data_IF_944038234593
#
_entry.id   IF_944038234593
#
_cell.length_a   1.000
_cell.length_b   1.000
_cell.length_c   1.000
_cell.angle_alpha   90.00
_cell.angle_beta   90.00
_cell.angle_gamma   90.00
#
_symmetry.space_group_name_H-M   'P 1'
#
loop_
_entity.id
_entity.type
_entity.pdbx_description
1 polymer ?
#
# COMPACT_ATOMS: atom_id res chain seq x y z
N UNK A 1 11.44 -6.12 -11.78
CA UNK A 1 10.90 -7.07 -11.18
C UNK A 1 9.56 -6.03 -10.34
N UNK A 2 7.94 -6.99 -10.26
CA UNK A 2 6.91 -5.66 -9.64
C UNK A 2 6.08 -6.62 -9.03
N UNK A 3 5.66 -6.51 -8.35
CA UNK A 3 4.84 -7.28 -7.48
C UNK A 3 3.62 -6.64 -6.79
N UNK A 4 2.63 -7.14 -6.28
CA UNK A 4 1.31 -6.97 -5.34
C UNK A 4 1.75 -6.87 -4.13
N UNK A 5 1.30 -6.55 -2.65
CA UNK A 5 1.51 -6.37 -1.72
C UNK A 5 -0.20 -6.26 -1.05
N UNK A 6 -0.66 -7.12 0.01
CA UNK A 6 -1.94 -6.78 0.01
C UNK A 6 -1.62 -6.53 2.00
N UNK A 7 -1.84 -5.57 2.48
CA UNK A 7 -1.42 -4.83 3.47
C UNK A 7 -2.86 -4.76 4.80
N UNK A 8 -3.07 -5.43 5.54
CA UNK A 8 -4.28 -5.35 6.28
C UNK A 8 -3.59 -4.41 7.37
N UNK A 9 -4.60 -3.07 7.48
CA UNK A 9 -4.03 -2.44 8.20
C UNK A 9 -5.26 -2.50 9.90
N UNK A 10 -5.42 -3.84 9.98
CA UNK A 10 -5.92 -4.02 11.19
C UNK A 10 -4.93 -4.37 12.44
N UNK A 11 -5.48 -4.34 13.45
CA UNK A 11 -4.62 -4.48 14.53
C UNK A 11 -3.90 -5.90 15.04
N UNK A 12 -4.30 -6.48 13.26
CA UNK A 12 -2.79 -7.77 13.46
C UNK A 12 -1.31 -7.19 13.56
N UNK A 13 -0.93 -5.89 14.20
CA UNK A 13 -0.04 -5.96 14.44
C UNK A 13 0.37 -6.40 15.43
N UNK A 14 1.59 -7.39 15.15
CA UNK A 14 1.89 -9.00 16.51
C UNK A 14 1.75 -8.36 17.70
N UNK A 15 0.94 -8.57 18.86
CA UNK A 15 0.50 -8.33 20.28
C UNK A 15 1.26 -7.83 20.83
N UNK A 16 2.40 -8.63 20.37
CA UNK A 16 3.82 -8.90 21.19
C UNK A 16 4.41 -7.19 21.03
N UNK A 17 4.22 -6.33 20.02
CA UNK A 17 4.66 -4.95 19.86
C UNK A 17 3.74 -4.24 19.93
N UNK A 18 2.37 -4.20 20.41
CA UNK A 18 1.68 -3.41 20.98
C UNK A 18 1.36 -2.96 22.34
N UNK A 19 2.39 -2.23 22.97
CA UNK A 19 2.64 -1.42 24.14
C UNK A 19 2.35 -0.53 24.68
N UNK A 20 0.93 -0.27 25.01
CA UNK A 20 0.24 0.56 25.75
C UNK A 20 0.95 1.16 27.09
N UNK A 21 1.86 2.14 27.35
CA UNK A 21 2.01 2.80 28.22
C UNK A 21 1.69 4.07 28.80
N UNK A 22 0.68 3.43 30.28
CA UNK A 22 0.18 4.39 31.13
C UNK A 22 0.09 4.11 32.26
N UNK A 23 -0.35 5.26 33.16
CA UNK A 23 -0.42 4.96 34.79
C UNK A 23 -1.38 4.31 34.94
N UNK A 24 -2.79 4.32 33.99
CA UNK A 24 -3.89 3.92 34.00
C UNK A 24 -4.06 2.88 33.15
N UNK A 25 -4.81 1.40 33.34
CA UNK A 25 -5.54 0.54 32.34
C UNK A 25 -6.15 1.71 30.94
N UNK A 26 -5.76 1.46 29.98
CA UNK A 26 -6.37 2.05 28.27
C UNK A 26 -7.67 1.33 28.09
N UNK A 27 -8.84 1.59 29.06
CA UNK A 27 -9.77 1.10 28.81
C UNK A 27 -10.57 0.83 27.55
N UNK A 28 -9.31 1.31 25.92
CA UNK A 28 -10.24 2.25 25.32
C UNK A 28 -9.00 0.83 24.38
N UNK A 29 -10.07 -0.35 23.66
CA UNK A 29 -9.28 -0.59 22.57
C UNK A 29 -10.18 -0.79 21.28
N UNK A 30 -10.25 0.06 20.50
CA UNK A 30 -11.11 0.45 19.49
C UNK A 30 -10.80 -0.40 18.14
N UNK A 31 -10.40 -1.82 17.84
CA UNK A 31 -10.55 -1.76 16.42
C UNK A 31 -11.67 -1.36 15.59
N UNK A 32 -10.96 -0.98 15.08
CA UNK A 32 -11.39 -0.21 13.65
C UNK A 32 -11.19 -1.10 12.81
N UNK A 33 -12.06 -2.15 11.99
CA UNK A 33 -11.69 -2.55 11.11
C UNK A 33 -11.49 -1.72 9.76
N UNK A 34 -10.18 -1.39 9.53
CA UNK A 34 -9.26 -0.94 8.73
C UNK A 34 -9.38 -1.96 7.30
N UNK A 35 -9.92 -1.59 6.44
CA UNK A 35 -10.37 -2.20 5.34
C UNK A 35 -8.61 -2.35 4.71
N UNK A 36 -8.33 -3.75 3.98
CA UNK A 36 -6.95 -4.38 3.58
C UNK A 36 -6.81 -2.99 2.74
N UNK A 37 -5.44 -2.89 2.50
CA UNK A 37 -5.20 -2.00 1.37
C UNK A 37 -3.88 -2.61 0.62
N UNK A 38 -4.51 -3.16 -1.14
CA UNK A 38 -3.05 -3.38 -1.75
C UNK A 38 -2.69 -2.18 -2.60
N UNK A 39 -1.83 -2.78 -2.44
CA UNK A 39 -0.17 -2.17 -3.34
C UNK A 39 0.57 -2.94 -4.20
N UNK A 40 0.75 -1.76 -5.36
CA UNK A 40 1.65 -2.41 -6.49
C UNK A 40 3.25 -1.51 -6.10
N UNK A 41 4.23 -2.50 -6.28
CA UNK A 41 5.48 -1.53 -6.27
C UNK A 41 6.51 -2.31 -7.59
N UNK A 42 7.58 -2.03 -7.83
CA UNK A 42 8.52 -2.24 -8.50
C UNK A 42 9.63 -2.00 -8.10
N UNK A 43 10.53 -2.67 -8.68
CA UNK A 43 12.09 -2.28 -8.80
C UNK A 43 12.75 -2.79 -9.96
N UNK A 44 13.57 -1.26 -10.48
CA UNK A 44 14.43 -1.17 -11.74
C UNK A 44 15.84 -1.36 -10.73
N UNK A 45 16.75 -1.73 -12.07
CA UNK A 45 18.25 -1.56 -12.01
C UNK A 45 18.79 -0.19 -11.14
N UNK A 46 18.09 0.66 -11.25
CA UNK A 46 18.26 2.47 -10.66
C UNK A 46 17.85 2.73 -9.71
N UNK A 47 16.49 1.88 -9.41
CA UNK A 47 15.76 2.45 -8.70
C UNK A 47 14.09 1.94 -8.22
N UNK A 48 13.59 2.11 -7.33
CA UNK A 48 12.38 1.52 -6.96
C UNK A 48 11.18 2.24 -7.49
N UNK A 49 9.97 1.89 -8.24
CA UNK A 49 9.14 2.24 -8.53
C UNK A 49 7.63 2.14 -7.55
N UNK A 50 6.99 3.03 -7.29
CA UNK A 50 6.04 2.80 -6.35
C UNK A 50 5.92 3.31 -4.87
N UNK A 51 5.52 3.29 -4.04
CA UNK A 51 4.25 2.14 -3.74
C UNK A 51 3.29 3.39 -4.53
N UNK A 52 2.15 2.81 -5.28
CA UNK A 52 0.98 2.66 -5.81
C UNK A 52 -0.20 1.90 -4.92
N UNK A 53 -1.01 3.23 -4.60
CA UNK A 53 -1.77 2.70 -3.81
C UNK A 53 -3.51 2.54 -4.37
N UNK A 54 -4.15 1.05 -4.64
CA UNK A 54 -5.41 1.76 -4.91
C UNK A 54 -6.20 1.70 -4.05
N UNK A 55 -7.19 3.06 -4.45
CA UNK A 55 -7.92 3.75 -3.39
C UNK A 55 -8.93 5.00 -4.16
N UNK A 56 -10.17 4.41 -4.05
CA UNK A 56 -11.48 5.21 -4.83
C UNK A 56 -10.85 7.09 -4.63
N UNK A 57 -11.84 7.92 -4.87
CA UNK A 57 -11.26 8.97 -4.91
C UNK A 57 -11.65 9.66 -3.45
N UNK A 58 -12.22 8.86 -2.33
CA UNK A 58 -12.70 9.52 -0.93
C UNK A 58 -11.18 8.93 -0.45
N UNK A 59 -10.40 8.26 -0.64
CA UNK A 59 -9.05 7.39 -0.22
C UNK A 59 -9.10 6.11 0.65
N UNK A 60 -10.07 5.30 0.30
CA UNK A 60 -10.59 4.52 0.55
C UNK A 60 -10.10 3.38 -0.22
N UNK A 61 -9.48 2.52 0.36
CA UNK A 61 -8.53 0.91 0.08
C UNK A 61 -10.09 0.54 -1.48
N UNK A 62 -9.34 0.69 -2.06
CA UNK A 62 -10.60 -0.21 -3.36
C UNK A 62 -10.03 -1.74 -3.53
N UNK A 63 -10.99 -2.85 -3.84
CA UNK A 63 -10.63 -3.62 -4.68
C UNK A 63 -10.14 -4.19 -5.52
N UNK A 64 -8.61 -4.40 -6.45
CA UNK A 64 -8.11 -4.88 -7.53
C UNK A 64 -8.97 -4.89 -8.19
N UNK A 65 -9.23 -4.02 -9.58
CA UNK A 65 -9.83 -4.63 -10.80
C UNK A 65 -9.00 -5.01 -11.92
N UNK A 66 -9.56 -5.69 -13.29
CA UNK A 66 -8.83 -5.23 -14.28
C UNK A 66 -8.98 -3.82 -14.84
N UNK A 67 -9.00 -3.14 -14.60
CA UNK A 67 -9.52 -1.92 -15.21
C UNK A 67 -8.94 -0.71 -13.82
N UNK A 68 -8.53 -0.93 -12.76
CA UNK A 68 -7.64 -0.28 -11.53
C UNK A 68 -6.78 -0.63 -12.17
N UNK A 69 -6.07 -1.64 -12.52
CA UNK A 69 -4.96 -2.40 -13.30
C UNK A 69 -4.23 -1.76 -13.78
N UNK A 70 -4.90 -1.95 -15.30
CA UNK A 70 -4.63 -1.01 -16.34
C UNK A 70 -4.36 0.60 -16.09
N UNK A 71 -5.18 1.03 -15.24
CA UNK A 71 -4.99 2.72 -15.14
C UNK A 71 -4.28 3.39 -14.06
N UNK A 72 -3.39 2.21 -13.36
CA UNK A 72 -2.40 2.04 -12.79
C UNK A 72 -0.83 1.57 -13.58
N UNK A 73 -1.25 0.73 -14.87
CA UNK A 73 0.06 1.14 -15.68
C UNK A 73 0.35 2.13 -16.69
N UNK A 74 -0.86 2.27 -17.10
CA UNK A 74 -0.80 3.92 -18.48
C UNK A 74 -0.78 4.99 -17.27
N UNK A 75 -1.33 5.23 -16.28
CA UNK A 75 -0.78 6.47 -15.39
C UNK A 75 0.02 6.58 -14.28
N UNK A 76 0.31 5.54 -13.82
CA UNK A 76 1.57 5.90 -13.01
C UNK A 76 2.61 4.83 -13.68
N UNK A 77 2.77 3.70 -13.94
CA UNK A 77 3.88 3.20 -14.34
C UNK A 77 4.80 3.70 -15.70
N UNK A 78 3.95 3.74 -16.88
CA UNK A 78 4.82 4.00 -18.28
C UNK A 78 5.32 5.65 -17.70
N UNK A 79 4.93 6.52 -17.34
CA UNK A 79 5.23 7.81 -17.11
C UNK A 79 6.40 7.79 -16.07
N UNK A 80 6.43 6.73 -15.02
CA UNK A 80 7.67 6.33 -14.07
C UNK A 80 8.47 5.91 -14.79
N UNK A 81 8.64 5.14 -15.53
CA UNK A 81 9.41 4.14 -16.52
C UNK A 81 10.41 5.10 -17.24
N UNK A 82 9.52 5.78 -17.83
CA UNK A 82 10.09 6.79 -18.75
C UNK A 82 10.71 8.09 -18.62
N UNK A 83 10.62 8.05 -17.37
CA UNK A 83 10.89 9.83 -16.84
C UNK A 83 12.99 9.23 -16.61
N UNK A 84 13.34 8.18 -17.30
CA UNK A 84 14.63 7.71 -16.71
C UNK A 84 15.01 6.49 -17.54
N UNK A 85 14.98 6.05 -18.49
CA UNK A 85 14.92 5.18 -19.56
C UNK A 85 16.52 4.14 -19.01
N UNK A 86 16.57 3.17 -18.74
CA UNK A 86 17.60 2.54 -18.19
C UNK A 86 19.08 2.66 -19.39
N UNK A 87 19.79 3.06 -19.35
CA UNK A 87 21.24 3.78 -20.05
C UNK A 87 21.62 2.40 -19.85
N UNK A 88 21.34 1.42 -21.17
CA UNK A 88 22.11 0.19 -20.85
C UNK A 88 23.82 0.69 -21.86
#
# INVERSE_FOLDING_TARGET
MSDEAHFDLNDYVNKQNCRFWGSENPRATHQHQLHPSSVWGGVMANRVIGPYFFQNEDGTPETISETSYITMIENFLMPMAEQNPLKI
#
